data_IF_481061438353
#
_entry.id   IF_481061438353
#
_cell.length_a   1.000
_cell.length_b   1.000
_cell.length_c   1.000
_cell.angle_alpha   90.00
_cell.angle_beta   90.00
_cell.angle_gamma   90.00
#
_symmetry.space_group_name_H-M   'P 1'
#
loop_
_entity.id
_entity.type
_entity.pdbx_description
1 polymer ?
#
# COMPACT_ATOMS: atom_id res chain seq x y z
N UNK A 1 -14.48 -19.24 -9.45
CA UNK A 1 -14.60 -18.42 -8.54
C UNK A 1 -15.42 -18.98 -7.35
N UNK A 2 -15.36 -19.33 -6.41
CA UNK A 2 -15.28 -19.99 -5.05
C UNK A 2 -14.32 -20.47 -3.84
N UNK A 3 -13.12 -19.95 -4.24
CA UNK A 3 -11.70 -20.23 -3.14
C UNK A 3 -11.80 -19.80 -1.90
N UNK A 4 -11.82 -19.90 -1.13
CA UNK A 4 -11.32 -19.57 0.22
C UNK A 4 -10.26 -18.51 -0.04
N UNK A 5 -8.98 -18.89 -0.88
CA UNK A 5 -7.80 -17.52 -1.46
C UNK A 5 -8.25 -16.53 -1.90
N UNK A 6 -9.72 -16.53 -2.72
CA UNK A 6 -9.91 -15.18 -3.37
C UNK A 6 -10.51 -14.30 -2.38
N UNK A 7 -11.73 -14.90 -1.33
CA UNK A 7 -12.11 -13.84 -0.42
C UNK A 7 -11.16 -13.65 0.46
N UNK A 8 -10.01 -14.20 0.71
CA UNK A 8 -8.74 -14.16 1.50
C UNK A 8 -8.45 -12.76 1.06
N UNK A 9 -8.04 -13.10 -0.37
CA UNK A 9 -7.34 -11.87 -0.95
C UNK A 9 -7.83 -10.72 -1.54
N UNK A 10 -9.69 -10.87 -1.23
CA UNK A 10 -10.23 -9.50 -1.28
C UNK A 10 -10.18 -8.82 0.25
N UNK A 11 -10.86 -9.27 1.39
CA UNK A 11 -10.13 -8.64 2.44
C UNK A 11 -8.94 -8.24 2.69
N UNK A 12 -7.56 -8.99 2.29
CA UNK A 12 -6.10 -8.40 2.24
C UNK A 12 -6.60 -7.03 1.50
N UNK A 13 -6.51 -7.12 0.27
CA UNK A 13 -6.91 -5.79 -0.68
C UNK A 13 -7.37 -5.00 0.23
N UNK A 14 -8.51 -5.04 0.74
CA UNK A 14 -9.47 -3.72 1.56
C UNK A 14 -8.77 -3.33 2.86
N UNK A 15 -8.26 -4.31 3.42
CA UNK A 15 -7.36 -3.88 4.84
C UNK A 15 -5.84 -3.08 4.43
N UNK A 16 -5.41 -3.09 3.11
CA UNK A 16 -4.56 -2.93 2.59
C UNK A 16 -4.50 -1.64 1.82
N UNK A 17 -5.88 -1.26 1.23
CA UNK A 17 -6.47 -0.25 1.15
C UNK A 17 -6.66 1.11 2.21
N UNK A 18 -7.29 0.55 3.24
CA UNK A 18 -7.90 1.39 3.95
C UNK A 18 -6.02 1.73 5.16
N UNK A 19 -5.21 0.86 5.27
CA UNK A 19 -3.76 1.47 5.95
C UNK A 19 -3.39 2.45 5.21
N UNK A 20 -2.75 2.60 3.75
CA UNK A 20 -2.79 3.47 2.69
C UNK A 20 -3.51 4.89 2.79
N UNK A 21 -4.59 4.65 2.92
CA UNK A 21 -5.82 5.76 3.09
C UNK A 21 -5.95 6.40 4.08
N UNK A 22 -5.70 5.58 5.35
CA UNK A 22 -5.58 6.49 6.90
C UNK A 22 -4.39 7.05 7.11
N UNK A 23 -3.46 7.12 5.88
CA UNK A 23 -2.23 7.89 5.66
C UNK A 23 -1.33 8.33 7.15
N UNK A 24 -1.31 6.78 7.95
CA UNK A 24 -0.70 7.12 9.77
C UNK A 24 0.47 7.54 9.68
N UNK A 25 1.03 7.98 8.61
CA UNK A 25 2.81 8.18 8.52
C UNK A 25 3.28 6.87 7.75
N UNK A 26 4.58 7.42 7.61
CA UNK A 26 5.30 6.35 6.49
C UNK A 26 5.47 5.25 6.73
N UNK A 27 5.47 4.56 8.51
CA UNK A 27 5.63 2.98 8.20
C UNK A 27 4.42 2.63 8.56
N UNK A 28 2.83 2.55 8.50
CA UNK A 28 1.83 2.28 8.25
C UNK A 28 1.30 2.24 6.84
N UNK A 29 1.87 3.19 5.59
CA UNK A 29 1.76 2.95 4.50
C UNK A 29 2.90 2.26 3.99
N UNK A 30 3.88 1.66 4.46
CA UNK A 30 4.68 0.83 4.32
C UNK A 30 4.53 -0.46 3.99
N UNK A 31 3.72 -0.85 5.56
CA UNK A 31 2.95 -2.12 5.36
C UNK A 31 2.20 -2.03 4.58
N UNK A 32 1.15 -1.28 4.63
CA UNK A 32 0.13 -1.31 3.66
C UNK A 32 0.52 -2.34 2.16
N UNK A 33 2.03 -1.67 1.98
CA UNK A 33 2.52 -2.14 0.59
C UNK A 33 2.69 -3.75 0.69
N UNK A 34 3.74 -4.04 1.57
CA UNK A 34 3.66 -4.95 2.01
C UNK A 34 2.59 -6.12 2.09
N UNK A 35 1.46 -5.61 2.43
CA UNK A 35 0.08 -6.69 2.42
C UNK A 35 -0.50 -6.92 1.08
N UNK A 36 -0.19 -5.52 0.24
CA UNK A 36 -0.74 -5.73 -0.93
C UNK A 36 0.22 -6.63 -1.89
N UNK A 37 1.51 -6.86 -1.90
CA UNK A 37 2.28 -7.79 -2.30
C UNK A 37 1.94 -9.12 -2.11
N UNK A 38 1.54 -9.84 -0.83
CA UNK A 38 1.24 -10.80 -0.05
C UNK A 38 0.13 -11.07 -0.82
N UNK A 39 -0.99 -10.37 -1.40
CA UNK A 39 -2.29 -10.35 -1.81
C UNK A 39 -2.31 -10.36 -3.18
N UNK A 40 -1.44 -9.72 -4.07
CA UNK A 40 -1.02 -9.61 -5.15
C UNK A 40 -0.63 -11.06 -5.98
N UNK A 41 0.14 -11.98 -4.87
CA UNK A 41 0.75 -13.00 -5.23
C UNK A 41 -0.20 -14.53 -5.20
N UNK A 42 -1.30 -14.05 -4.28
CA UNK A 42 -2.57 -14.83 -4.24
C UNK A 42 -3.91 -14.73 -5.43
N UNK A 43 -4.01 -13.35 -5.66
CA UNK A 43 -4.20 -13.23 -6.61
C UNK A 43 -3.34 -14.12 -8.52
N UNK A 44 -2.49 -13.58 -8.41
CA UNK A 44 -1.09 -14.04 -9.63
C UNK A 44 -2.08 -15.62 -9.26
N UNK A 45 -1.37 -16.29 -8.16
CA UNK A 45 -1.81 -17.80 -8.35
C UNK A 45 -3.20 -18.47 -8.58
N UNK A 46 -4.19 -17.39 -7.94
CA UNK A 46 -5.79 -17.99 -8.03
C UNK A 46 -5.94 -17.55 -9.84
N UNK A 47 -5.28 -16.56 -10.32
CA UNK A 47 -5.90 -16.13 -11.86
C UNK A 47 -5.00 -17.12 -12.70
N UNK A 48 -4.12 -17.75 -12.41
CA UNK A 48 -2.79 -19.04 -13.42
C UNK A 48 -4.05 -20.47 -13.19
N UNK A 49 -4.17 -20.71 -11.78
CA UNK A 49 -4.92 -21.99 -11.57
C UNK A 49 -6.50 -21.69 -12.16
N UNK A 50 -7.22 -20.64 -12.49
CA UNK A 50 -8.56 -20.68 -12.91
C UNK A 50 -8.86 -20.15 -14.15
N UNK A 51 -7.09 -20.26 -15.67
CA UNK A 51 -6.73 -19.59 -16.79
C UNK A 51 -7.48 -18.20 -16.54
N UNK A 52 -7.82 -17.52 -15.85
CA UNK A 52 -7.94 -16.19 -15.76
C UNK A 52 -6.40 -15.35 -15.82
N UNK A 53 -6.07 -15.56 -17.15
CA UNK A 53 -4.88 -14.78 -17.42
C UNK A 53 -4.31 -13.22 -17.28
N UNK A 54 -5.95 -12.76 -17.36
CA UNK A 54 -5.72 -11.00 -17.14
C UNK A 54 -5.73 -10.76 -15.71
N UNK A 55 -6.60 -11.74 -15.23
CA UNK A 55 -6.13 -11.55 -13.74
C UNK A 55 -4.80 -11.19 -13.29
N UNK A 56 -4.42 -12.65 -13.38
CA UNK A 56 -2.60 -12.92 -13.25
C UNK A 56 -1.77 -11.49 -13.67
N UNK A 57 -2.22 -11.52 -14.88
CA UNK A 57 -1.01 -10.27 -15.51
C UNK A 57 -1.11 -8.90 -15.04
N UNK A 58 -2.16 -8.39 -14.53
CA UNK A 58 -2.60 -7.21 -13.72
C UNK A 58 -2.05 -7.16 -12.13
N UNK A 59 -2.11 -8.18 -11.73
CA UNK A 59 -1.40 -8.49 -10.45
C UNK A 59 -0.20 -8.53 -10.47
N UNK A 60 0.49 -9.22 -11.10
CA UNK A 60 1.80 -9.30 -11.52
C UNK A 60 2.46 -7.88 -11.61
N UNK A 61 1.83 -6.90 -12.58
CA UNK A 61 2.60 -5.62 -12.47
C UNK A 61 2.11 -4.66 -11.10
N UNK A 62 0.89 -5.07 -10.16
CA UNK A 62 0.87 -4.31 -9.20
C UNK A 62 1.87 -4.88 -8.24
N UNK A 63 2.03 -6.14 -8.31
CA UNK A 63 3.16 -6.67 -7.65
C UNK A 63 4.17 -6.11 -7.48
N UNK A 64 4.43 -5.35 -9.08
CA UNK A 64 6.35 -4.56 -9.36
C UNK A 64 5.97 -3.43 -8.42
N UNK A 65 4.77 -2.97 -8.67
CA UNK A 65 4.48 -1.44 -8.21
C UNK A 65 4.46 -1.15 -6.74
N UNK A 66 3.59 -2.35 -5.85
CA UNK A 66 3.67 -2.49 -4.42
C UNK A 66 4.96 -2.36 -4.01
N UNK A 67 5.57 -3.31 -4.17
CA UNK A 67 7.53 -3.85 -4.13
C UNK A 67 8.17 -2.48 -4.63
N UNK A 68 7.70 -1.60 -4.82
CA UNK A 68 8.66 -0.41 -5.37
C UNK A 68 8.16 0.42 -4.32
N UNK A 69 6.39 0.36 -3.74
CA UNK A 69 6.07 1.02 -2.32
C UNK A 69 7.04 0.65 -0.97
N UNK A 70 7.06 -0.35 -0.76
CA UNK A 70 8.02 -1.14 -0.37
C UNK A 70 9.33 -0.59 0.39
N UNK A 71 9.74 -0.86 -0.66
CA UNK A 71 11.42 0.24 -0.99
C UNK A 71 11.20 1.40 -0.62
N UNK A 72 9.93 2.53 -1.85
CA UNK A 72 9.89 3.81 -0.96
C UNK A 72 9.81 3.98 0.41
N UNK A 73 9.20 3.16 0.92
CA UNK A 73 8.70 3.99 2.29
C UNK A 73 9.06 3.13 3.44
N UNK A 74 9.84 1.71 3.59
CA UNK A 74 10.23 1.09 4.73
C UNK A 74 11.93 1.16 4.49
N UNK A 75 12.39 0.69 3.07
CA UNK A 75 13.51 0.70 3.03
C UNK A 75 14.57 1.89 2.39
N UNK A 76 14.13 2.32 1.51
CA UNK A 76 15.04 3.71 1.11
C UNK A 76 15.38 4.79 2.22
N UNK A 77 17.14 5.71 2.68
CA UNK A 77 16.94 6.07 3.50
C UNK A 77 16.80 7.29 3.25
N UNK A 78 17.14 7.70 1.91
CA UNK A 78 16.70 8.80 1.38
C UNK A 78 15.35 9.51 1.15
N UNK A 79 14.81 8.78 1.11
CA UNK A 79 13.05 8.65 0.98
C UNK A 79 12.69 9.12 2.58
N UNK A 80 13.36 8.20 3.25
CA UNK A 80 12.18 8.33 4.55
C UNK A 80 13.09 9.87 5.57
N UNK A 81 14.22 10.10 5.35
CA UNK A 81 14.08 11.59 5.31
C UNK A 81 13.93 12.88 4.85
N UNK A 82 13.47 12.24 3.25
CA UNK A 82 12.26 13.09 2.93
C UNK A 82 10.82 13.28 2.93
N UNK A 83 10.31 12.22 3.81
CA UNK A 83 8.77 12.05 4.03
C UNK A 83 8.88 12.54 5.45
N UNK A 84 9.79 12.46 6.23
CA UNK A 84 9.91 12.70 7.74
C UNK A 84 9.67 14.57 7.63
N UNK A 85 10.65 15.17 6.87
CA UNK A 85 10.57 16.54 7.28
C UNK A 85 9.53 16.85 6.11
N UNK A 86 8.97 16.22 5.51
CA UNK A 86 7.31 16.51 4.55
C UNK A 86 6.53 16.61 5.87
N UNK A 87 6.08 15.54 6.51
CA UNK A 87 5.68 15.43 8.06
C UNK A 87 5.56 16.15 8.77
N UNK A 88 6.98 16.78 8.93
CA UNK A 88 7.27 17.78 10.14
C UNK A 88 6.36 18.74 9.52
N UNK A 89 6.74 19.61 8.23
CA UNK A 89 6.31 20.92 7.56
C UNK A 89 5.15 21.03 7.13
N UNK A 90 4.47 19.75 6.86
CA UNK A 90 2.80 19.40 7.51
C UNK A 90 2.08 20.06 8.40
N UNK A 91 2.75 19.04 9.19
CA UNK A 91 1.95 19.71 11.41
C UNK A 91 2.63 20.98 11.53
N UNK A 92 3.52 21.42 11.15
CA UNK A 92 3.85 22.89 11.37
C UNK A 92 2.57 23.88 10.56
N UNK A 93 2.05 23.69 8.95
CA UNK A 93 1.34 24.08 8.39
C UNK A 93 -0.21 24.27 8.84
N UNK A 94 -0.40 22.49 9.56
CA UNK A 94 -1.53 22.31 10.10
C UNK A 94 -1.91 23.44 11.45
N UNK A 95 -0.93 23.75 11.97
CA UNK A 95 -0.93 24.03 13.40
C UNK A 95 -0.96 26.25 13.10
N UNK A 96 -0.42 26.40 11.93
CA UNK A 96 -0.45 27.67 11.58
C UNK A 96 -2.01 28.04 11.00
N UNK A 97 -2.41 27.07 10.39
CA UNK A 97 -3.58 27.23 9.68
C UNK A 97 -4.94 27.01 10.95
N UNK A 98 -4.63 26.58 12.29
CA UNK A 98 -5.21 26.61 13.23
C UNK A 98 -5.55 27.33 14.32
N UNK A 99 -4.19 28.46 14.00
CA UNK A 99 -3.96 29.36 14.94
C UNK A 99 -3.99 30.81 14.07
N UNK A 100 -4.29 31.06 12.67
CA UNK A 100 -4.98 31.55 12.05
C UNK A 100 -6.59 31.37 11.95
N UNK A 101 -7.34 30.52 12.28
CA UNK A 101 -8.88 29.80 11.98
C UNK A 101 -9.48 30.15 13.77
N UNK A 102 -8.82 30.57 15.04
CA UNK A 102 -9.36 30.11 15.91
C UNK A 102 -9.24 31.77 16.42
#
# INVERSE_FOLDING_TARGET
>A
MNGSLEWLAAVGTMIAAGLIAADLGRRATGWGFVLFCAVAVTWIISGVTSDALPIAAMNAILLLINAWGVWQYLLSPKNRKKIEKLEELEQAAERETEAESG
#
